data_IF_293189742073
#
_entry.id   IF_293189742073
#
_cell.length_a   1.000
_cell.length_b   1.000
_cell.length_c   1.000
_cell.angle_alpha   90.00
_cell.angle_beta   90.00
_cell.angle_gamma   90.00
#
_symmetry.space_group_name_H-M   'P 1'
#
loop_
_entity.id
_entity.type
_entity.pdbx_description
1 polymer ?
#
# COMPACT_ATOMS: atom_id res chain seq x y z
N UNK A 1 1.57 0.52 -15.17
CA UNK A 1 2.24 -0.17 -14.34
C UNK A 1 2.85 0.44 -13.60
N UNK A 2 3.05 0.23 -11.87
CA UNK A 2 3.74 0.74 -10.73
C UNK A 2 5.27 0.10 -10.66
N UNK A 3 6.53 0.80 -10.74
CA UNK A 3 7.13 0.65 -10.88
C UNK A 3 8.16 0.74 -8.97
N UNK A 4 8.88 -0.22 -8.32
CA UNK A 4 9.55 0.05 -7.32
C UNK A 4 10.00 1.41 -7.09
N UNK A 5 10.73 2.28 -5.95
CA UNK A 5 11.52 2.69 -5.65
C UNK A 5 12.61 2.20 -5.45
N UNK A 6 12.44 1.39 -4.77
CA UNK A 6 13.42 0.36 -3.97
C UNK A 6 13.09 -1.07 -3.98
N UNK A 7 13.97 -2.03 -4.22
CA UNK A 7 13.81 -3.26 -4.39
C UNK A 7 14.81 -4.03 -3.36
N UNK A 8 14.64 -4.91 -2.60
CA UNK A 8 15.48 -5.29 -1.28
C UNK A 8 15.56 -7.17 -1.45
N UNK A 9 16.45 -7.36 -1.92
CA UNK A 9 16.67 -8.80 -2.05
C UNK A 9 16.33 -9.68 -0.60
N UNK A 10 15.75 -10.99 -0.27
CA UNK A 10 16.33 -11.43 0.93
C UNK A 10 16.50 -12.46 0.71
N UNK A 11 17.22 -13.36 1.73
CA UNK A 11 17.57 -15.04 1.77
C UNK A 11 16.11 -15.70 1.18
N UNK A 12 15.47 -15.45 1.86
CA UNK A 12 13.75 -16.01 1.22
C UNK A 12 12.60 -15.43 0.04
N UNK A 13 13.19 -14.45 0.07
CA UNK A 13 12.06 -13.57 -1.31
C UNK A 13 12.68 -12.13 -1.37
N UNK A 14 11.67 -11.20 -2.00
CA UNK A 14 12.03 -10.04 -2.18
C UNK A 14 10.99 -8.78 -1.54
N UNK A 15 11.26 -7.96 -1.46
CA UNK A 15 10.44 -6.86 -1.03
C UNK A 15 11.18 -5.50 -1.23
N UNK A 16 9.85 -4.83 -1.81
CA UNK A 16 9.74 -3.39 -2.51
C UNK A 16 9.11 -2.78 -1.55
N UNK A 17 9.61 -1.58 -1.90
CA UNK A 17 8.84 -0.30 -1.49
C UNK A 17 8.59 0.93 -2.91
N UNK A 18 7.44 1.46 -2.80
CA UNK A 18 6.45 2.07 -3.56
C UNK A 18 6.30 3.78 -2.77
N UNK A 19 6.77 4.54 -3.11
CA UNK A 19 6.52 5.96 -2.89
C UNK A 19 5.74 7.07 -3.54
N UNK A 20 4.46 7.85 -3.68
CA UNK A 20 3.73 8.43 -3.89
C UNK A 20 3.65 10.11 -3.57
N UNK A 21 3.47 10.49 -4.50
CA UNK A 21 3.97 12.04 -4.04
C UNK A 21 2.80 12.81 -3.35
N UNK A 22 1.94 11.96 -2.76
CA UNK A 22 0.34 12.48 -2.16
C UNK A 22 0.83 12.13 -0.76
N UNK A 23 2.37 11.26 -0.35
CA UNK A 23 2.63 10.93 1.07
C UNK A 23 2.05 9.71 1.69
N UNK A 24 1.53 8.84 0.87
CA UNK A 24 1.02 7.28 0.72
C UNK A 24 2.37 6.81 0.14
N UNK A 25 2.37 5.23 0.20
CA UNK A 25 2.92 3.94 -0.20
C UNK A 25 2.94 3.08 0.57
N UNK A 26 3.33 2.31 -0.41
CA UNK A 26 3.75 0.70 0.13
C UNK A 26 5.03 0.44 0.30
N UNK A 27 4.68 -0.80 1.29
CA UNK A 27 5.63 -1.97 1.36
C UNK A 27 4.98 -3.62 0.86
N UNK A 28 5.57 -3.95 0.32
CA UNK A 28 5.27 -5.58 -0.57
C UNK A 28 6.29 -6.26 -0.34
N UNK A 29 6.12 -7.42 -0.26
CA UNK A 29 6.78 -8.61 -0.04
C UNK A 29 6.38 -9.55 -0.64
N UNK A 30 7.19 -10.57 -1.06
CA UNK A 30 7.03 -11.98 -1.98
C UNK A 30 7.82 -13.03 -1.47
N UNK A 31 7.31 -13.67 -0.76
CA UNK A 31 8.72 -14.75 0.51
C UNK A 31 8.11 -16.37 -0.27
N UNK A 32 8.92 -16.81 -0.20
CA UNK A 32 8.53 -18.47 -0.20
C UNK A 32 7.63 -19.16 0.75
N UNK A 33 8.53 -18.68 2.22
CA UNK A 33 6.79 -19.45 2.88
C UNK A 33 6.57 -17.74 3.90
N UNK A 34 5.24 -17.62 3.99
CA UNK A 34 5.20 -16.32 4.74
C UNK A 34 4.40 -16.43 5.95
N UNK A 35 4.91 -15.44 6.43
CA UNK A 35 4.27 -15.45 8.11
C UNK A 35 2.61 -15.62 7.96
N UNK A 36 2.02 -14.55 7.20
CA UNK A 36 0.66 -14.93 7.02
C UNK A 36 0.18 -15.82 5.93
N UNK A 37 0.79 -17.05 5.80
CA UNK A 37 0.64 -18.11 5.16
C UNK A 37 0.18 -18.59 3.59
N UNK A 38 1.20 -17.67 3.48
CA UNK A 38 1.49 -17.32 1.78
C UNK A 38 1.67 -18.88 1.18
N UNK A 39 0.88 -19.24 0.18
CA UNK A 39 1.51 -19.94 -0.98
C UNK A 39 2.91 -19.24 -1.71
N UNK A 40 3.78 -20.06 -2.06
CA UNK A 40 4.97 -19.82 -2.93
C UNK A 40 4.27 -18.47 -3.97
N UNK A 41 4.96 -17.70 -3.94
CA UNK A 41 4.99 -16.90 -5.52
C UNK A 41 3.99 -16.10 -5.10
N UNK A 42 3.21 -16.15 -4.15
CA UNK A 42 2.22 -14.77 -3.99
C UNK A 42 2.78 -13.40 -3.48
N UNK A 43 2.40 -12.22 -3.40
CA UNK A 43 2.36 -10.89 -2.96
C UNK A 43 1.53 -10.67 -1.54
N UNK A 44 2.27 -10.14 -0.70
CA UNK A 44 1.44 -9.06 0.47
C UNK A 44 2.20 -7.86 0.36
N UNK A 45 1.10 -6.87 0.62
CA UNK A 45 1.17 -5.56 0.86
C UNK A 45 0.40 -4.64 1.91
N UNK A 46 1.29 -3.89 2.23
CA UNK A 46 1.44 -3.29 3.26
C UNK A 46 1.08 -1.45 3.30
N UNK A 47 -0.33 -1.13 3.10
CA UNK A 47 -0.30 0.79 3.07
C UNK A 47 0.85 1.42 3.89
N UNK A 48 1.42 2.12 2.96
CA UNK A 48 2.16 3.29 3.88
C UNK A 48 1.44 4.76 4.17
N UNK A 49 1.53 5.11 4.75
CA UNK A 49 1.69 7.02 5.49
C UNK A 49 2.54 7.55 5.96
N UNK A 50 3.12 8.26 4.71
CA UNK A 50 4.68 9.31 5.26
C UNK A 50 5.65 7.91 6.07
N UNK A 51 5.81 6.90 5.09
CA UNK A 51 7.34 5.96 4.94
C UNK A 51 6.33 4.92 6.28
N UNK A 52 5.77 5.43 7.30
CA UNK A 52 4.86 4.79 8.48
C UNK A 52 3.92 3.98 8.23
N UNK A 53 3.95 2.10 8.41
CA UNK A 53 2.86 1.73 8.47
C UNK A 53 1.85 2.13 8.66
N UNK A 54 0.03 2.04 8.58
CA UNK A 54 -0.85 2.18 9.28
C UNK A 54 -1.22 1.15 10.56
N UNK A 55 -0.97 2.26 11.61
CA UNK A 55 -1.96 1.30 12.85
C UNK A 55 -3.82 1.16 12.15
N UNK A 56 -4.03 1.22 13.61
CA UNK A 56 -5.55 1.00 13.62
C UNK A 56 -6.42 1.90 12.77
N UNK A 57 -5.93 3.20 12.63
CA UNK A 57 -6.35 4.24 11.60
C UNK A 57 -6.68 3.70 10.18
N UNK A 58 -5.71 2.85 9.52
CA UNK A 58 -6.19 2.81 8.50
C UNK A 58 -7.16 1.89 8.39
N UNK A 59 -8.02 1.39 9.48
CA UNK A 59 -9.34 0.86 9.16
C UNK A 59 -10.54 1.51 9.17
N UNK A 60 -10.78 2.98 9.52
CA UNK A 60 -11.78 3.94 9.36
C UNK A 60 -11.47 4.40 7.89
N UNK A 61 -10.48 4.32 7.13
CA UNK A 61 -10.03 4.30 5.65
C UNK A 61 -10.69 3.22 4.50
N UNK A 62 -11.43 2.04 5.19
CA UNK A 62 -11.31 0.86 4.42
C UNK A 62 -10.14 0.22 3.68
N UNK A 63 -8.68 0.80 4.54
CA UNK A 63 -7.58 0.22 4.58
C UNK A 63 -7.10 -1.22 5.29
N UNK A 64 -6.49 -2.08 4.68
CA UNK A 64 -6.08 -3.18 5.70
C UNK A 64 -4.79 -2.74 6.35
N UNK A 65 -4.21 -3.43 7.26
CA UNK A 65 -2.81 -3.41 7.14
C UNK A 65 -2.26 -4.36 6.95
N UNK A 66 -2.49 -5.74 6.18
CA UNK A 66 -1.71 -6.40 5.25
C UNK A 66 -2.66 -6.93 4.37
N UNK A 67 -2.46 -6.80 3.39
CA UNK A 67 -3.15 -7.92 2.36
C UNK A 67 -2.58 -8.95 1.70
N UNK A 68 -2.54 -10.07 1.35
CA UNK A 68 -2.08 -11.11 1.18
C UNK A 68 -2.39 -12.18 -0.21
N UNK A 69 -1.48 -12.50 -0.70
CA UNK A 69 -2.27 -13.48 -1.40
C UNK A 69 -2.62 -13.01 -2.88
N UNK A 70 -1.80 -11.83 -3.19
CA UNK A 70 -1.95 -11.49 -4.19
C UNK A 70 -1.20 -11.81 -5.76
N UNK A 71 -1.65 -12.15 -6.64
CA UNK A 71 -0.85 -12.02 -7.73
C UNK A 71 -0.31 -10.89 -8.38
N UNK A 72 0.67 -10.81 -9.93
CA UNK A 72 0.84 -9.54 -10.08
C UNK A 72 -0.30 -8.91 -10.50
N UNK A 73 -1.16 -8.85 -11.13
CA UNK A 73 -2.40 -8.00 -11.51
C UNK A 73 -2.79 -7.56 -10.24
N UNK A 74 -3.68 -8.28 -9.38
CA UNK A 74 -4.12 -7.83 -7.92
C UNK A 74 -2.86 -6.77 -7.46
N UNK A 75 -1.82 -7.30 -7.03
CA UNK A 75 -1.19 -6.17 -6.53
C UNK A 75 -0.85 -4.67 -7.20
N UNK A 76 -0.83 -4.58 -8.28
CA UNK A 76 -1.05 -3.13 -9.21
C UNK A 76 -2.21 -2.47 -9.17
N UNK A 77 -3.47 -3.84 -8.84
CA UNK A 77 -4.69 -2.68 -8.17
C UNK A 77 -4.61 -2.22 -7.03
N UNK A 78 -4.12 -3.13 -6.06
CA UNK A 78 -3.86 -2.46 -4.92
C UNK A 78 -2.89 -1.01 -4.95
N UNK A 79 -2.08 -1.34 -5.78
CA UNK A 79 -1.00 -0.17 -5.45
C UNK A 79 -1.62 1.25 -6.23
N UNK A 80 -2.45 0.91 -7.34
CA UNK A 80 -3.27 1.93 -8.07
C UNK A 80 -4.32 2.41 -7.13
N UNK A 81 -5.05 1.40 -6.26
CA UNK A 81 -6.13 2.33 -4.97
C UNK A 81 -5.27 2.79 -3.98
N UNK A 82 -4.17 2.56 -3.31
CA UNK A 82 -3.64 3.42 -2.22
C UNK A 82 -3.20 4.41 -3.06
N UNK A 83 -2.18 4.51 -4.40
CA UNK A 83 -2.19 5.63 -4.71
C UNK A 83 -3.03 7.20 -4.83
N UNK A 84 -4.27 6.82 -5.21
CA UNK A 84 -5.14 7.37 -5.28
C UNK A 84 -6.13 7.90 -3.60
N UNK A 85 -5.49 7.46 -2.63
CA UNK A 85 -6.30 7.59 -1.60
C UNK A 85 -6.06 9.47 -0.78
N UNK A 86 -4.50 9.74 -1.51
CA UNK A 86 -4.20 11.24 -1.58
C UNK A 86 -5.04 12.27 -2.61
N UNK A 87 -5.40 11.81 -3.81
CA UNK A 87 -6.52 12.54 -4.38
C UNK A 87 -7.82 12.99 -3.49
N UNK A 88 -8.45 11.65 -2.76
CA UNK A 88 -9.99 11.71 -2.02
C UNK A 88 -9.67 12.78 -1.03
N UNK A 89 -8.64 12.29 -0.41
CA UNK A 89 -8.80 13.74 1.01
C UNK A 89 -8.32 14.79 0.57
N UNK A 90 -7.46 15.27 -1.02
CA UNK A 90 -7.38 16.71 -0.90
C UNK A 90 -9.21 17.34 -1.46
N UNK A 91 -10.16 16.41 -2.12
CA UNK A 91 -11.34 17.00 -2.36
C UNK A 91 -12.11 17.05 -1.34
N UNK A 92 -12.29 16.39 -0.21
CA UNK A 92 -13.19 16.73 0.71
C UNK A 92 -12.73 17.60 2.01
N UNK A 93 -10.94 18.15 1.74
CA UNK A 93 -10.84 18.86 2.43
C UNK A 93 -10.77 20.43 1.80
N UNK A 94 -11.12 20.27 1.07
CA UNK A 94 -11.42 21.39 0.04
C UNK A 94 -12.91 21.74 0.15
N UNK A 95 -13.32 20.34 0.08
CA UNK A 95 -15.13 20.47 -0.10
C UNK A 95 -15.78 21.38 1.45
N UNK A 96 -15.15 20.40 2.61
CA UNK A 96 -15.10 21.33 3.71
C UNK A 96 -14.67 22.90 4.29
N UNK A 97 -13.13 23.55 3.97
CA UNK A 97 -13.05 24.82 3.75
C UNK A 97 -13.56 25.66 2.75
N UNK A 98 -14.76 24.98 2.11
CA UNK A 98 -15.30 26.24 1.19
C UNK A 98 -17.30 25.91 1.84
N UNK A 99 -17.30 25.13 3.01
CA UNK A 99 -18.47 25.13 3.73
C UNK A 99 -18.03 25.92 5.06
N UNK A 100 -16.88 26.34 5.57
CA UNK A 100 -16.86 27.35 6.81
C UNK A 100 -16.67 28.44 6.26
N UNK A 101 -16.78 28.96 4.86
CA UNK A 101 -17.47 30.61 4.68
C UNK A 101 -18.42 30.72 3.86
#
# INVERSE_FOLDING_TARGET
>A
MILPDETKWLEDGIQRHYHFNNGWGASVICRKDTSAGGKQGLWEIAPLRFGMMLNMDGFDLGLYDVKGFLNDIQLQEELHKIKSYGRKNRFINKLIWRKEK
#
